data_IF_797883551889
#
_entry.id   IF_797883551889
#
_cell.length_a   1.000
_cell.length_b   1.000
_cell.length_c   1.000
_cell.angle_alpha   90.00
_cell.angle_beta   90.00
_cell.angle_gamma   90.00
#
_symmetry.space_group_name_H-M   'P 1'
#
loop_
_entity.id
_entity.type
_entity.pdbx_description
1 polymer ?
#
# COMPACT_ATOMS: atom_id res chain seq x y z
N UNK A 1 -10.54 -10.32 6.65
CA UNK A 1 -9.23 -10.14 6.40
C UNK A 1 -8.86 -9.56 5.01
N UNK A 2 -8.79 -8.05 5.59
CA UNK A 2 -7.74 -7.34 4.69
C UNK A 2 -6.79 -7.95 4.05
N UNK A 3 -6.77 -7.60 2.57
CA UNK A 3 -5.45 -8.14 1.39
C UNK A 3 -4.55 -7.01 1.31
N UNK A 4 -3.68 -7.26 2.56
CA UNK A 4 -2.72 -6.26 2.17
C UNK A 4 -1.64 -7.07 1.66
N UNK A 5 -2.18 -8.09 1.29
CA UNK A 5 -1.40 -9.03 0.38
C UNK A 5 -1.44 -8.51 -1.04
N UNK A 6 -1.21 -7.11 -1.71
CA UNK A 6 -0.86 -6.72 -2.98
C UNK A 6 -0.38 -5.82 -3.08
N UNK A 7 0.99 -5.70 -2.36
CA UNK A 7 1.80 -5.03 -3.52
C UNK A 7 3.31 -6.10 -4.16
N UNK A 8 2.84 -5.88 -5.60
CA UNK A 8 3.56 -6.71 -6.20
C UNK A 8 4.29 -5.89 -7.77
N UNK A 9 5.61 -5.07 -7.16
CA UNK A 9 6.58 -5.19 -7.75
C UNK A 9 6.93 -4.05 -7.98
N UNK A 10 6.09 -2.88 -7.84
CA UNK A 10 7.41 -1.41 -7.79
C UNK A 10 7.32 -0.32 -6.64
N UNK A 11 5.88 -0.31 -6.16
CA UNK A 11 5.74 0.06 -4.19
C UNK A 11 6.64 -0.69 -3.49
N UNK A 12 6.73 -2.02 -3.74
CA UNK A 12 7.76 -2.22 -2.39
C UNK A 12 8.73 -2.33 -2.15
N UNK A 13 9.23 -1.09 -3.24
CA UNK A 13 10.40 -0.74 -3.13
C UNK A 13 10.95 0.18 -2.23
N UNK A 14 10.10 0.82 -1.92
CA UNK A 14 10.16 2.12 -0.87
C UNK A 14 9.71 1.69 0.59
N UNK A 15 8.96 0.80 0.51
CA UNK A 15 8.18 0.54 2.02
C UNK A 15 9.37 -0.47 2.00
N UNK A 16 10.21 -1.66 1.31
CA UNK A 16 11.19 -2.18 1.72
C UNK A 16 12.79 -1.12 2.28
N UNK A 17 13.07 -0.49 1.78
CA UNK A 17 13.89 0.91 2.04
C UNK A 17 13.69 1.29 3.44
N UNK A 18 11.98 2.29 3.60
CA UNK A 18 11.69 2.75 4.59
C UNK A 18 11.61 1.60 6.05
N UNK A 19 11.77 -0.03 5.94
CA UNK A 19 12.25 -0.76 6.71
C UNK A 19 13.16 -1.32 7.12
N UNK A 20 14.06 -1.37 5.89
CA UNK A 20 15.30 -1.55 6.04
C UNK A 20 16.27 0.05 6.73
N UNK A 21 16.37 -0.03 7.87
CA UNK A 21 16.89 0.86 8.73
C UNK A 21 18.66 1.34 8.58
N UNK A 22 19.02 -0.22 8.30
CA UNK A 22 20.13 -0.45 8.57
C UNK A 22 21.31 -0.39 7.13
N UNK A 23 20.06 -0.24 6.11
CA UNK A 23 20.31 0.03 4.82
C UNK A 23 21.62 -1.26 3.89
N UNK A 24 21.34 -2.84 4.59
CA UNK A 24 22.33 -3.21 4.31
C UNK A 24 21.43 -4.01 2.76
N UNK A 25 20.36 -3.90 2.85
CA UNK A 25 19.70 -4.60 1.27
C UNK A 25 18.45 -5.86 2.05
N UNK A 26 18.31 -6.31 3.09
CA UNK A 26 18.42 -7.15 3.82
C UNK A 26 17.03 -6.82 4.83
N UNK A 27 15.90 -7.26 5.39
CA UNK A 27 15.14 -7.41 6.54
C UNK A 27 15.49 -8.38 7.73
N UNK A 28 15.77 -7.54 8.53
CA UNK A 28 16.51 -8.39 9.73
C UNK A 28 14.84 -8.71 10.69
N UNK A 29 14.53 -9.22 11.79
CA UNK A 29 13.48 -9.82 12.01
C UNK A 29 12.30 -8.28 12.79
N UNK A 30 12.93 -7.20 13.01
CA UNK A 30 12.70 -5.99 13.36
C UNK A 30 11.81 -5.23 12.24
N UNK A 31 12.86 -5.34 11.39
CA UNK A 31 12.30 -4.87 9.89
C UNK A 31 11.84 -5.48 9.14
N UNK A 32 11.60 -6.69 9.25
CA UNK A 32 10.64 -7.93 8.92
C UNK A 32 9.22 -7.58 9.56
N UNK A 33 9.13 -7.40 11.17
CA UNK A 33 8.06 -6.90 11.57
C UNK A 33 7.19 -5.31 11.46
N UNK A 34 8.45 -4.54 11.32
CA UNK A 34 7.63 -3.58 10.55
C UNK A 34 7.01 -3.14 8.98
N UNK A 35 8.05 -3.94 8.87
CA UNK A 35 7.12 -4.59 7.08
C UNK A 35 6.02 -5.06 6.94
N UNK A 36 5.99 -6.04 7.62
CA UNK A 36 4.73 -6.94 7.54
C UNK A 36 3.46 -6.37 8.90
N UNK A 37 3.56 -5.58 9.86
CA UNK A 37 2.64 -4.90 10.48
C UNK A 37 3.20 -3.10 10.50
N UNK A 38 3.20 -2.84 9.44
CA UNK A 38 3.41 -0.97 9.36
C UNK A 38 2.88 -0.07 10.24
N UNK A 39 1.36 -0.53 10.72
CA UNK A 39 0.64 -0.12 11.30
C UNK A 39 0.85 0.04 12.46
N UNK A 40 1.66 -0.83 13.07
CA UNK A 40 2.63 -0.69 14.33
C UNK A 40 3.72 0.32 14.59
N UNK A 41 3.81 0.59 13.44
CA UNK A 41 5.31 1.47 13.20
C UNK A 41 5.48 3.03 12.70
N UNK A 42 4.73 3.91 13.39
CA UNK A 42 4.67 5.01 13.04
C UNK A 42 5.76 5.77 12.17
N UNK A 43 6.94 5.35 11.77
CA UNK A 43 7.28 5.52 11.01
C UNK A 43 6.86 5.13 9.54
N UNK A 44 6.53 4.45 9.35
CA UNK A 44 5.65 3.55 8.16
C UNK A 44 4.69 3.98 7.87
N UNK A 45 3.90 4.54 8.74
CA UNK A 45 2.44 4.91 8.45
C UNK A 45 2.40 5.85 7.40
N UNK A 46 3.04 7.34 7.37
CA UNK A 46 3.34 8.45 6.16
C UNK A 46 2.96 7.79 5.05
N UNK A 47 4.02 6.80 4.91
CA UNK A 47 4.42 6.14 3.26
C UNK A 47 3.33 5.32 2.75
N UNK A 48 2.75 4.37 3.80
CA UNK A 48 1.52 3.77 3.30
C UNK A 48 0.65 4.83 2.84
N UNK A 49 0.05 5.49 3.74
CA UNK A 49 -0.67 6.76 3.54
C UNK A 49 -1.02 7.02 2.51
N UNK A 50 0.45 7.68 2.16
CA UNK A 50 0.54 8.32 0.74
C UNK A 50 0.30 7.44 -0.49
N UNK A 51 0.89 6.05 -0.36
CA UNK A 51 0.57 5.33 -1.43
C UNK A 51 -0.69 4.67 -1.30
N UNK A 52 -1.48 4.45 -0.33
CA UNK A 52 -3.52 4.05 -0.47
C UNK A 52 -3.75 5.00 -1.11
N UNK A 53 -3.87 6.88 -0.60
CA UNK A 53 -3.91 7.97 -1.40
C UNK A 53 -4.03 7.95 -2.82
N UNK A 54 -2.24 7.38 -3.42
CA UNK A 54 -2.26 7.14 -4.60
C UNK A 54 -2.59 6.26 -5.31
N UNK A 55 -3.33 5.45 -5.20
CA UNK A 55 -3.77 4.28 -5.69
C UNK A 55 -5.10 4.42 -5.54
N UNK A 56 -5.94 4.63 -4.75
CA UNK A 56 -6.97 4.53 -4.27
C UNK A 56 -7.86 5.66 -4.39
N UNK A 57 -7.61 6.82 -4.16
CA UNK A 57 -8.18 8.88 -4.00
C UNK A 57 -8.15 8.75 -5.51
N UNK A 58 -9.27 8.36 -6.55
CA UNK A 58 -9.62 8.36 -7.84
C UNK A 58 -9.68 10.16 -7.94
N UNK A 59 -10.18 10.81 -7.30
CA UNK A 59 -10.74 11.88 -7.17
C UNK A 59 -9.92 13.14 -6.63
N UNK A 60 -8.91 12.88 -6.52
CA UNK A 60 -7.57 13.72 -5.66
C UNK A 60 -8.08 14.85 -4.67
N UNK A 61 -9.00 14.33 -3.87
CA UNK A 61 -9.34 14.82 -2.77
C UNK A 61 -8.99 15.39 -1.38
N UNK A 62 -7.70 14.01 -1.22
CA UNK A 62 -6.69 13.83 -0.30
C UNK A 62 -7.79 12.53 1.22
N UNK A 63 -8.58 12.14 0.53
CA UNK A 63 -9.61 11.16 1.39
C UNK A 63 -10.01 10.01 0.54
N UNK A 64 -10.67 8.96 0.98
CA UNK A 64 -11.22 7.67 0.30
C UNK A 64 -12.21 7.76 1.05
N UNK A 65 -12.95 8.30 -0.01
CA UNK A 65 -14.61 7.46 0.23
C UNK A 65 -14.87 6.45 0.21
N UNK A 66 -16.26 5.96 0.39
CA UNK A 66 -16.45 4.40 0.32
C UNK A 66 -16.66 3.85 -1.01
N UNK A 67 -16.83 4.45 -2.26
CA UNK A 67 -16.83 4.26 -3.43
C UNK A 67 -15.29 3.81 -3.93
N UNK A 68 -14.60 4.81 -3.30
CA UNK A 68 -12.94 4.50 -4.02
C UNK A 68 -12.87 3.18 -3.11
N UNK A 69 -12.97 3.18 -1.56
CA UNK A 69 -12.74 1.99 -1.10
C UNK A 69 -12.71 0.84 -1.55
N UNK A 70 -14.26 0.80 -1.51
CA UNK A 70 -15.09 -0.62 -2.58
C UNK A 70 -14.30 -1.13 -4.25
N UNK A 71 -13.47 0.10 -4.89
CA UNK A 71 -12.95 0.09 -5.95
C UNK A 71 -14.17 0.33 -6.73
N UNK A 72 -13.78 0.77 -8.44
CA UNK A 72 -14.71 0.29 -8.97
C UNK A 72 -13.69 -0.78 -9.91
N UNK A 73 -14.37 -1.76 -9.58
CA UNK A 73 -14.27 -3.21 -10.42
C UNK A 73 -15.94 -2.87 -10.83
N UNK A 74 -16.41 -2.32 -11.83
CA UNK A 74 -17.73 -2.86 -12.09
C UNK A 74 -17.64 -1.99 -14.02
N UNK A 75 -16.73 -1.86 -14.51
CA UNK A 75 -16.50 -0.80 -15.61
C UNK A 75 -15.74 -1.26 -17.04
N UNK A 76 -15.50 -2.65 -16.77
CA UNK A 76 -14.27 -3.69 -17.75
C UNK A 76 -14.85 -4.93 -18.46
N UNK A 77 -16.18 -5.42 -17.97
CA UNK A 77 -17.24 -6.43 -18.90
C UNK A 77 -17.73 -5.57 -19.59
N UNK A 78 -17.92 -4.81 -20.94
CA UNK A 78 -18.83 -5.05 -21.91
C UNK A 78 -17.29 -5.26 -23.05
N UNK A 79 -18.56 -5.60 -24.41
CA UNK A 79 -17.81 -6.24 -25.41
C UNK A 79 -17.52 -7.96 -25.71
N UNK A 80 -18.04 -8.90 -26.01
CA UNK A 80 -19.29 -8.78 -27.03
C UNK A 80 -20.22 -9.88 -26.82
N UNK A 81 -21.19 -9.13 -27.22
CA UNK A 81 -22.51 -10.39 -27.74
C UNK A 81 -21.74 -11.66 -28.54
#
# INVERSE_FOLDING_TARGET
>A
MLNILLPLLREDRELFNAADKNIDGKLDEKEFLAFTHPEEHPDMLPIILHQTLEEKDTNKDGVIDFQEYIGDKDCDEELTD
#
